data_IF_161400174551
#
_entry.id   IF_161400174551
#
_cell.length_a   1.000
_cell.length_b   1.000
_cell.length_c   1.000
_cell.angle_alpha   90.00
_cell.angle_beta   90.00
_cell.angle_gamma   90.00
#
_symmetry.space_group_name_H-M   'P 1'
#
loop_
_entity.id
_entity.type
_entity.pdbx_description
1 polymer ?
#
# COMPACT_ATOMS: atom_id res chain seq x y z
N UNK A 1 -23.87 1.67 -55.57
CA UNK A 1 -23.58 2.61 -54.68
C UNK A 1 -24.54 3.36 -54.28
N UNK A 2 -25.55 3.48 -53.30
CA UNK A 2 -26.80 4.24 -52.76
C UNK A 2 -26.81 3.82 -51.35
N UNK A 3 -26.71 3.86 -50.63
CA UNK A 3 -27.11 3.36 -49.26
C UNK A 3 -26.22 4.53 -48.23
N UNK A 4 -25.79 5.51 -48.31
CA UNK A 4 -24.79 6.12 -47.43
C UNK A 4 -25.18 8.05 -47.40
N UNK A 5 -26.78 8.31 -47.55
CA UNK A 5 -26.78 9.30 -47.96
C UNK A 5 -27.97 10.17 -47.20
N UNK A 6 -28.67 8.89 -46.19
CA UNK A 6 -29.98 9.34 -45.40
C UNK A 6 -29.61 9.75 -43.44
N UNK A 7 -28.24 9.79 -43.15
CA UNK A 7 -28.36 10.32 -41.94
C UNK A 7 -28.03 11.52 -41.45
N UNK A 8 -27.68 12.46 -42.61
CA UNK A 8 -27.59 13.82 -42.41
C UNK A 8 -27.99 15.00 -42.24
N UNK A 9 -29.16 14.56 -41.95
CA UNK A 9 -30.65 15.89 -42.25
C UNK A 9 -31.70 15.54 -41.21
N UNK A 10 -31.56 15.69 -40.37
CA UNK A 10 -32.61 15.61 -38.80
C UNK A 10 -31.76 17.07 -38.13
N UNK A 11 -32.58 18.13 -38.33
CA UNK A 11 -32.24 19.41 -37.41
C UNK A 11 -32.57 18.66 -36.25
N UNK A 12 -32.16 18.38 -35.51
CA UNK A 12 -32.11 18.33 -33.72
C UNK A 12 -32.95 18.83 -33.18
N UNK A 13 -34.55 18.83 -32.75
CA UNK A 13 -35.07 19.82 -31.74
C UNK A 13 -35.06 19.88 -30.68
N UNK A 14 -35.22 21.45 -30.15
CA UNK A 14 -34.52 21.83 -28.77
C UNK A 14 -35.36 20.96 -28.06
N UNK A 15 -36.71 20.64 -27.75
CA UNK A 15 -36.65 19.00 -27.13
C UNK A 15 -35.90 17.83 -27.23
N UNK A 16 -35.35 17.35 -28.13
CA UNK A 16 -34.67 16.05 -28.18
C UNK A 16 -33.25 16.42 -27.98
N UNK A 17 -32.98 17.72 -28.01
CA UNK A 17 -31.17 17.84 -27.64
C UNK A 17 -31.62 18.34 -25.94
N UNK A 18 -32.45 18.82 -25.66
CA UNK A 18 -32.59 18.72 -24.15
C UNK A 18 -32.88 17.42 -23.51
N UNK A 19 -33.28 16.48 -24.05
CA UNK A 19 -33.80 15.05 -23.71
C UNK A 19 -32.01 14.36 -23.76
N UNK A 20 -31.69 14.42 -24.57
CA UNK A 20 -29.99 13.84 -24.66
C UNK A 20 -28.99 14.35 -23.99
N UNK A 21 -28.75 15.55 -23.57
CA UNK A 21 -28.39 16.07 -22.27
C UNK A 21 -28.17 15.51 -21.00
N UNK A 22 -29.62 15.65 -20.94
CA UNK A 22 -30.28 15.00 -19.69
C UNK A 22 -29.65 13.80 -18.97
N UNK A 23 -30.66 13.23 -20.19
CA UNK A 23 -29.84 11.27 -19.98
C UNK A 23 -28.12 11.09 -20.27
N UNK A 24 -27.23 11.85 -20.83
CA UNK A 24 -26.01 11.90 -20.88
C UNK A 24 -25.68 12.82 -19.82
N UNK A 25 -25.85 13.38 -19.03
CA UNK A 25 -25.80 13.95 -17.48
C UNK A 25 -25.95 12.93 -16.48
N UNK A 26 -27.18 12.41 -17.04
CA UNK A 26 -27.60 10.92 -15.83
C UNK A 26 -26.64 10.19 -15.81
N UNK A 27 -25.99 9.66 -17.15
CA UNK A 27 -24.94 8.71 -17.15
C UNK A 27 -23.92 8.76 -16.46
N UNK A 28 -23.38 10.54 -17.14
CA UNK A 28 -22.08 10.82 -16.74
C UNK A 28 -21.98 10.89 -14.91
N UNK A 29 -23.09 11.72 -14.44
CA UNK A 29 -22.99 11.09 -12.90
C UNK A 29 -23.32 10.19 -12.49
N UNK A 30 -23.91 9.06 -12.78
CA UNK A 30 -23.65 7.38 -12.66
C UNK A 30 -22.55 6.94 -12.47
N UNK A 31 -21.94 7.16 -13.85
CA UNK A 31 -20.42 6.52 -14.44
C UNK A 31 -19.51 7.16 -13.21
N UNK A 32 -19.32 8.37 -12.54
CA UNK A 32 -18.37 9.04 -12.36
C UNK A 32 -18.05 8.32 -11.00
N UNK A 33 -19.41 8.72 -10.09
CA UNK A 33 -19.96 8.03 -9.09
C UNK A 33 -19.45 6.52 -8.71
N UNK A 34 -19.84 5.30 -9.62
CA UNK A 34 -19.11 4.61 -9.63
C UNK A 34 -18.05 4.44 -10.08
N UNK A 35 -17.49 5.27 -10.80
CA UNK A 35 -15.59 5.08 -11.23
C UNK A 35 -14.77 5.54 -10.36
N UNK A 36 -15.20 6.39 -8.89
CA UNK A 36 -14.50 6.91 -8.29
C UNK A 36 -14.41 5.77 -6.61
N UNK A 37 -14.88 5.04 -6.85
CA UNK A 37 -15.62 3.73 -5.89
C UNK A 37 -14.71 2.82 -6.34
N UNK A 38 -14.32 2.47 -7.66
CA UNK A 38 -13.33 1.42 -8.49
C UNK A 38 -12.28 2.06 -7.74
N UNK A 39 -12.02 3.06 -8.34
CA UNK A 39 -10.89 3.48 -7.70
C UNK A 39 -9.88 3.11 -6.94
N UNK A 40 -11.30 3.93 -5.49
CA UNK A 40 -10.73 3.97 -3.96
C UNK A 40 -10.69 2.06 -3.63
N UNK A 41 -11.68 1.50 -4.51
CA UNK A 41 -11.14 -0.08 -3.94
C UNK A 41 -9.88 -0.57 -4.39
N UNK A 42 -9.67 -1.02 -5.69
CA UNK A 42 -8.11 -0.77 -6.58
C UNK A 42 -6.77 -0.30 -5.69
N UNK A 43 -7.43 1.30 -4.60
CA UNK A 43 -6.19 1.89 -4.05
C UNK A 43 -6.00 0.67 -2.83
N UNK A 44 -6.94 0.86 -2.14
CA UNK A 44 -7.05 -0.15 -1.08
C UNK A 44 -6.63 -1.85 -1.15
N UNK A 45 -7.00 -2.20 -2.31
CA UNK A 45 -6.19 -3.37 -2.95
C UNK A 45 -5.04 -3.52 -3.18
N UNK A 46 -4.39 -2.51 -3.73
CA UNK A 46 -2.88 -2.18 -3.87
C UNK A 46 -2.07 -1.90 -2.61
N UNK A 47 -2.91 -1.22 -1.88
CA UNK A 47 -2.11 -0.76 -0.31
C UNK A 47 -2.01 -2.42 0.29
N UNK A 48 -3.16 -3.10 0.66
CA UNK A 48 -3.17 -3.80 1.31
C UNK A 48 -2.20 -5.21 0.81
N UNK A 49 -2.18 -5.30 -0.74
CA UNK A 49 -1.52 -6.14 -1.80
C UNK A 49 0.41 -5.50 -0.64
N UNK A 50 0.66 -4.49 -0.92
CA UNK A 50 1.68 -4.22 -0.13
C UNK A 50 2.23 -4.47 0.83
N UNK A 51 1.71 -4.23 2.00
CA UNK A 51 1.38 -4.73 3.40
C UNK A 51 1.16 -5.49 3.19
N UNK A 52 0.56 -6.49 2.76
CA UNK A 52 1.41 -8.25 2.84
C UNK A 52 2.74 -8.40 2.77
N UNK A 53 3.02 -8.31 1.46
CA UNK A 53 4.35 -7.78 0.88
C UNK A 53 5.10 -7.98 1.42
N UNK A 54 5.25 -7.28 2.47
CA UNK A 54 6.22 -6.23 3.41
C UNK A 54 6.37 -7.33 4.39
N UNK A 55 5.32 -7.70 5.19
CA UNK A 55 5.16 -8.78 6.01
C UNK A 55 5.62 -10.02 5.95
N UNK A 56 5.02 -10.39 4.61
CA UNK A 56 5.91 -11.73 4.10
C UNK A 56 7.94 -11.78 4.46
N UNK A 57 7.80 -10.43 3.60
CA UNK A 57 9.68 -10.34 3.67
C UNK A 57 10.10 -9.86 5.15
N UNK A 58 9.18 -9.52 5.69
CA UNK A 58 9.35 -9.26 7.10
C UNK A 58 9.88 -10.78 7.78
N UNK A 59 8.62 -11.51 7.49
CA UNK A 59 8.49 -13.16 8.55
C UNK A 59 9.94 -13.58 7.91
N UNK A 60 10.04 -13.98 6.50
CA UNK A 60 11.36 -14.23 5.95
C UNK A 60 12.92 -14.08 6.21
N UNK A 61 12.90 -12.75 6.53
CA UNK A 61 14.01 -11.62 7.29
C UNK A 61 14.30 -12.24 8.81
N UNK A 62 13.13 -12.28 9.36
CA UNK A 62 12.79 -12.84 10.74
C UNK A 62 13.82 -14.34 11.09
N UNK A 63 12.94 -15.32 10.10
CA UNK A 63 13.61 -16.70 9.97
C UNK A 63 15.01 -16.66 9.69
N UNK A 64 15.30 -16.10 8.75
CA UNK A 64 17.11 -15.56 8.30
C UNK A 64 17.90 -15.10 9.98
N UNK A 65 17.34 -14.37 10.65
CA UNK A 65 18.06 -13.23 11.22
C UNK A 65 17.59 -14.60 12.79
N UNK A 66 16.94 -15.10 12.86
CA UNK A 66 16.70 -16.00 14.49
C UNK A 66 17.77 -17.43 13.73
N UNK A 67 17.82 -18.01 12.53
CA UNK A 67 18.46 -19.12 12.28
C UNK A 67 20.01 -19.18 11.92
N UNK A 68 20.52 -17.64 12.06
CA UNK A 68 21.80 -16.98 11.83
C UNK A 68 21.90 -16.78 13.18
N UNK A 69 21.38 -17.14 14.53
CA UNK A 69 21.42 -16.50 15.40
C UNK A 69 21.64 -15.14 16.10
N UNK A 70 21.63 -13.91 15.13
CA UNK A 70 22.23 -12.67 15.13
C UNK A 70 20.58 -11.89 15.93
N UNK A 71 19.96 -12.63 17.08
CA UNK A 71 18.95 -11.93 17.33
C UNK A 71 18.88 -10.72 18.08
N UNK A 72 20.01 -10.13 18.44
CA UNK A 72 20.18 -9.06 18.85
C UNK A 72 20.20 -7.69 18.34
N UNK A 73 20.50 -8.25 16.45
CA UNK A 73 19.76 -7.31 15.84
C UNK A 73 17.94 -7.23 15.61
N UNK A 74 17.68 -8.27 16.16
CA UNK A 74 16.32 -7.54 16.33
C UNK A 74 16.13 -6.44 17.38
N UNK A 75 16.70 -6.00 18.13
CA UNK A 75 16.21 -5.18 18.69
C UNK A 75 16.19 -3.69 17.77
N UNK A 76 16.69 -3.48 17.19
CA UNK A 76 16.24 -2.43 16.11
C UNK A 76 15.31 -2.51 15.31
N UNK A 77 14.44 -3.58 15.15
CA UNK A 77 13.64 -3.63 14.20
C UNK A 77 12.17 -2.95 14.59
N UNK A 78 12.39 -2.54 15.76
CA UNK A 78 10.98 -1.93 16.29
C UNK A 78 11.05 -0.61 15.97
N UNK A 79 9.83 -0.36 15.67
CA UNK A 79 9.76 0.87 15.00
C UNK A 79 10.94 1.27 13.92
N UNK A 80 11.46 0.67 13.03
CA UNK A 80 12.26 0.92 12.48
C UNK A 80 11.45 1.18 10.83
N UNK A 81 12.53 1.34 9.78
CA UNK A 81 11.91 1.78 8.41
C UNK A 81 11.84 0.19 7.83
N UNK A 82 10.89 -0.74 7.70
CA UNK A 82 10.86 -2.10 6.72
C UNK A 82 11.47 -1.54 5.33
N UNK A 83 11.57 -0.16 4.99
CA UNK A 83 11.74 -0.47 3.36
C UNK A 83 13.41 -0.47 3.87
N UNK A 84 14.12 0.06 4.73
CA UNK A 84 15.36 -0.12 4.67
C UNK A 84 16.06 -1.72 5.26
N UNK A 85 15.10 -2.08 6.20
CA UNK A 85 15.44 -3.87 6.37
C UNK A 85 15.29 -4.07 5.66
N UNK A 86 14.44 -4.27 4.70
CA UNK A 86 14.15 -5.40 3.42
C UNK A 86 14.96 -4.68 1.80
N UNK A 87 15.67 -3.56 2.01
CA UNK A 87 16.61 -2.79 1.12
C UNK A 87 18.44 -4.18 1.31
N UNK A 88 18.12 -3.78 2.92
CA UNK A 88 19.85 -4.55 3.03
C UNK A 88 19.70 -6.38 3.36
N UNK A 89 18.17 -6.52 3.16
CA UNK A 89 18.28 -8.18 2.74
C UNK A 89 18.62 -8.72 1.01
N UNK A 90 18.43 -7.61 0.28
CA UNK A 90 18.68 -7.57 -0.92
C UNK A 90 20.35 -7.78 -1.31
N UNK A 91 21.11 -7.31 -0.30
CA UNK A 91 22.67 -8.21 -0.49
C UNK A 91 22.75 -9.26 0.04
N UNK A 92 21.78 -9.91 0.58
CA UNK A 92 22.52 -11.30 0.86
C UNK A 92 22.39 -12.79 0.06
N UNK A 93 20.71 -12.11 -0.70
CA UNK A 93 20.52 -13.16 -2.18
C UNK A 93 20.78 -12.34 -3.30
N UNK A 94 22.76 -12.68 -3.64
CA UNK A 94 23.20 -11.81 -4.74
C UNK A 94 22.66 -12.94 -6.23
N UNK A 95 21.60 -12.38 -6.71
CA UNK A 95 20.54 -12.83 -7.93
C UNK A 95 21.17 -12.87 -9.15
N UNK A 96 22.86 -12.46 -9.08
CA UNK A 96 23.57 -12.89 -10.42
C UNK A 96 24.18 -13.74 -10.63
N UNK A 97 24.18 -14.74 -9.19
CA UNK A 97 24.74 -16.06 -9.15
C UNK A 97 23.88 -17.22 -9.24
N UNK A 98 22.41 -17.15 -8.84
CA UNK A 98 21.82 -17.97 -8.86
C UNK A 98 21.79 -18.77 -11.16
N UNK A 99 22.26 -19.54 -11.13
CA UNK A 99 22.22 -20.22 -12.37
C UNK A 99 20.71 -20.20 -12.85
N UNK A 100 21.05 -19.54 -14.27
CA UNK A 100 19.94 -18.73 -14.96
C UNK A 100 18.73 -19.83 -15.21
N UNK A 101 17.87 -20.50 -14.12
CA UNK A 101 16.73 -21.13 -14.39
C UNK A 101 15.53 -20.36 -14.96
N UNK A 102 14.85 -20.90 -16.23
CA UNK A 102 13.49 -20.06 -16.23
C UNK A 102 12.50 -20.02 -15.51
N UNK A 103 12.77 -21.38 -14.71
CA UNK A 103 11.67 -21.31 -13.52
C UNK A 103 11.61 -20.44 -12.68
N UNK A 104 12.84 -20.11 -11.92
CA UNK A 104 13.33 -18.82 -11.37
C UNK A 104 12.99 -18.20 -11.87
N UNK A 105 12.97 -17.43 -12.91
CA UNK A 105 12.86 -16.42 -13.72
C UNK A 105 11.22 -16.23 -13.41
N UNK A 106 10.27 -17.39 -13.28
CA UNK A 106 8.93 -17.31 -13.55
C UNK A 106 7.93 -17.10 -11.97
N UNK A 107 9.31 -17.03 -10.72
CA UNK A 107 9.08 -17.21 -9.74
C UNK A 107 9.84 -15.34 -9.56
N UNK A 108 10.51 -15.29 -10.33
CA UNK A 108 11.16 -14.01 -10.39
C UNK A 108 9.76 -12.73 -10.05
N UNK A 109 8.32 -12.74 -9.91
CA UNK A 109 7.46 -11.92 -8.96
C UNK A 109 7.72 -11.72 -7.58
N UNK A 110 8.41 -12.89 -7.07
CA UNK A 110 8.86 -12.30 -6.07
C UNK A 110 10.38 -11.59 -5.78
N UNK A 111 10.57 -11.58 -6.82
CA UNK A 111 10.63 -9.73 -6.48
C UNK A 111 9.67 -9.15 -6.53
N UNK A 112 8.89 -9.13 -5.13
CA UNK A 112 8.25 -8.65 -4.24
C UNK A 112 7.58 -7.39 -5.11
N UNK A 113 6.42 -7.25 -5.31
CA UNK A 113 5.32 -6.61 -6.28
C UNK A 113 5.55 -5.43 -5.31
N UNK A 114 6.77 -4.44 -4.97
CA UNK A 114 6.79 -3.34 -4.44
C UNK A 114 6.45 -2.66 -5.72
N UNK A 115 5.44 -1.86 -5.78
CA UNK A 115 4.84 -0.89 -6.44
C UNK A 115 5.35 0.24 -5.77
N UNK A 116 6.58 0.05 -5.29
CA UNK A 116 6.53 1.48 -4.64
C UNK A 116 6.94 2.55 -4.77
N UNK A 117 5.76 3.33 -5.05
CA UNK A 117 5.87 5.06 -5.42
C UNK A 117 6.40 5.17 -3.12
N UNK A 118 7.28 4.55 -3.28
CA UNK A 118 8.23 4.90 -1.74
C UNK A 118 9.32 6.11 -2.04
N UNK A 119 9.15 7.17 -1.52
CA UNK A 119 9.46 8.31 -1.74
C UNK A 119 11.07 8.44 -1.33
N UNK A 120 10.95 7.50 0.48
CA UNK A 120 12.13 7.92 0.94
C UNK A 120 11.64 8.15 2.75
N UNK A 121 12.61 8.37 3.25
CA UNK A 121 13.05 8.75 4.95
C UNK A 121 12.64 10.44 4.62
N UNK A 122 11.33 10.98 5.56
CA UNK A 122 11.54 12.73 5.70
C UNK A 122 11.63 12.72 7.08
N UNK A 123 11.89 13.84 7.77
CA UNK A 123 12.03 14.11 8.89
C UNK A 123 11.18 15.55 9.20
N UNK A 124 10.22 15.18 9.73
CA UNK A 124 8.70 15.87 9.70
C UNK A 124 7.72 16.30 8.81
N UNK A 125 7.84 15.52 8.09
CA UNK A 125 7.13 15.73 6.30
C UNK A 125 5.69 16.38 6.64
N UNK A 126 5.53 17.52 5.94
CA UNK A 126 4.16 17.83 5.90
C UNK A 126 3.19 16.99 4.68
N UNK A 127 2.28 16.50 5.12
CA UNK A 127 1.56 15.48 4.59
C UNK A 127 0.93 16.43 2.97
N UNK A 128 0.77 17.60 3.37
CA UNK A 128 0.03 18.18 1.99
C UNK A 128 1.34 18.77 0.75
N UNK A 129 2.47 18.40 1.26
CA UNK A 129 3.87 18.41 -0.17
C UNK A 129 3.91 16.78 -0.69
N UNK A 130 3.22 15.81 -0.35
CA UNK A 130 2.98 14.61 -0.32
C UNK A 130 1.75 14.38 -1.64
N UNK A 131 1.95 14.07 -2.77
CA UNK A 131 0.75 13.41 -3.18
C UNK A 131 0.12 11.56 -2.75
N UNK A 132 -1.20 12.06 -3.00
CA UNK A 132 -1.74 10.75 -2.66
C UNK A 132 -1.43 9.55 -3.57
N UNK A 133 -1.26 7.82 -3.24
CA UNK A 133 -0.63 7.14 -3.54
C UNK A 133 0.43 6.66 -3.57
N UNK A 134 1.16 7.35 -2.23
CA UNK A 134 2.79 7.09 -2.32
C UNK A 134 2.86 6.70 -0.93
N UNK A 135 3.71 6.31 -0.62
CA UNK A 135 4.47 6.04 0.51
C UNK A 135 6.10 6.62 1.26
N UNK A 136 5.95 7.00 2.43
CA UNK A 136 6.77 7.51 2.87
C UNK A 136 7.44 7.03 4.54
N UNK A 137 8.70 7.23 4.71
CA UNK A 137 8.85 6.90 6.11
C UNK A 137 9.05 8.39 6.80
N UNK A 138 8.32 8.83 8.38
CA UNK A 138 8.33 9.41 8.93
C UNK A 138 9.41 9.51 9.81
N UNK A 139 10.79 10.33 10.32
CA UNK A 139 11.51 9.62 11.09
C UNK A 139 11.46 10.16 12.42
N UNK A 140 10.31 11.28 12.41
CA UNK A 140 9.58 12.15 13.42
C UNK A 140 8.97 11.23 14.57
N UNK A 141 8.11 10.80 13.47
CA UNK A 141 6.89 9.85 14.40
C UNK A 141 7.18 7.91 14.15
N UNK A 142 8.39 7.76 13.60
CA UNK A 142 8.88 6.56 13.12
C UNK A 142 7.84 5.51 12.59
N UNK A 143 7.38 6.24 11.61
CA UNK A 143 6.27 5.19 10.89
C UNK A 143 6.23 5.31 9.18
N UNK A 144 5.95 4.14 9.01
CA UNK A 144 5.77 4.21 7.10
C UNK A 144 4.17 4.60 7.07
N UNK A 145 4.48 5.99 6.02
CA UNK A 145 2.67 6.47 5.95
C UNK A 145 2.51 6.40 4.37
N UNK A 146 1.46 5.85 4.15
CA UNK A 146 0.60 5.57 3.15
C UNK A 146 -0.12 6.71 2.73
N UNK A 147 -0.03 7.51 2.20
CA UNK A 147 -1.05 8.92 1.05
C UNK A 147 -1.89 8.08 0.92
N UNK A 148 -3.37 8.18 0.89
CA UNK A 148 -4.37 7.87 0.35
C UNK A 148 -4.84 9.02 -1.06
N UNK A 149 -4.99 8.78 -1.66
CA UNK A 149 -5.01 9.97 -3.24
C UNK A 149 -6.78 9.89 -3.74
N UNK A 150 -7.24 8.48 -3.06
CA UNK A 150 -9.12 8.49 -3.77
C UNK A 150 -10.10 8.50 -1.68
N UNK A 151 -10.06 9.60 -1.41
CA UNK A 151 -10.02 9.35 -0.18
C UNK A 151 -11.51 9.64 0.01
N UNK A 152 -12.38 9.66 -0.82
CA UNK A 152 -14.24 10.10 -1.00
C UNK A 152 -14.82 8.83 -0.25
N UNK A 153 -14.02 8.03 -0.05
CA UNK A 153 -14.36 6.40 0.75
C UNK A 153 -13.40 6.10 1.83
N UNK A 154 -12.44 6.93 2.37
CA UNK A 154 -11.91 6.69 3.09
C UNK A 154 -12.06 7.43 4.62
N UNK A 155 -12.28 7.09 5.54
CA UNK A 155 -12.10 7.37 7.21
C UNK A 155 -10.86 7.00 8.02
N UNK A 156 -10.49 8.44 8.67
CA UNK A 156 -9.60 7.73 9.74
C UNK A 156 -9.83 8.92 11.24
N UNK A 157 -8.96 8.48 11.99
CA UNK A 157 -9.65 9.62 12.96
C UNK A 157 -8.70 11.16 12.94
N UNK A 158 -7.42 10.67 11.90
CA UNK A 158 -6.23 11.79 11.98
C UNK A 158 -7.10 12.77 10.95
N UNK A 159 -6.51 13.76 12.01
CA UNK A 159 -6.98 15.21 11.08
C UNK A 159 -5.81 15.20 9.66
N UNK A 160 -6.22 16.84 8.72
CA UNK A 160 -5.86 17.09 7.87
C UNK A 160 -6.22 15.68 6.30
N UNK A 161 -5.02 15.95 5.62
CA UNK A 161 -5.11 15.26 4.61
C UNK A 161 -5.34 13.33 4.88
N UNK A 162 -5.98 12.47 4.23
CA UNK A 162 -5.66 11.47 4.82
C UNK A 162 -4.98 10.35 4.57
N UNK A 163 -4.46 9.76 5.49
CA UNK A 163 -3.49 8.55 5.50
C UNK A 163 -3.27 7.54 6.56
N UNK A 164 -2.81 6.58 6.31
CA UNK A 164 -2.28 5.25 7.09
C UNK A 164 -0.85 5.42 7.75
N UNK A 165 -0.84 5.15 8.79
CA UNK A 165 0.55 4.74 9.32
C UNK A 165 0.70 3.77 9.90
N UNK A 166 2.26 2.93 10.10
CA UNK A 166 2.13 1.93 10.28
C UNK A 166 3.77 2.23 10.80
N UNK A 167 3.83 0.82 11.47
CA UNK A 167 4.73 0.44 12.62
C UNK A 167 5.48 -0.67 11.81
N UNK A 168 6.98 -1.02 12.24
CA UNK A 168 7.14 -2.38 12.17
C UNK A 168 7.27 -3.04 13.99
N UNK A 169 6.52 -3.75 14.18
CA UNK A 169 6.60 -4.42 15.62
C UNK A 169 6.63 -5.40 15.77
N UNK A 170 7.79 -5.79 16.51
CA UNK A 170 8.17 -7.29 16.92
C UNK A 170 6.89 -8.27 17.58
N UNK A 171 6.56 -9.65 17.75
CA UNK A 171 5.98 -10.33 18.42
C UNK A 171 6.89 -11.06 19.00
N UNK A 172 7.00 -11.57 20.35
CA UNK A 172 8.11 -11.93 21.63
C UNK A 172 7.49 -12.78 22.72
N UNK A 173 7.63 -13.42 23.06
CA UNK A 173 7.42 -13.69 24.76
C UNK A 173 8.16 -12.80 25.73
N UNK A 174 6.97 -11.88 25.99
CA UNK A 174 7.68 -10.71 27.23
C UNK A 174 7.68 -10.96 28.49
N UNK A 175 8.63 -12.27 29.01
CA UNK A 175 8.62 -12.73 30.11
C UNK A 175 8.95 -12.13 31.32
N UNK A 176 9.70 -10.77 31.15
CA UNK A 176 9.79 -9.95 32.24
C UNK A 176 8.68 -9.11 32.14
N UNK A 177 7.55 -8.57 31.24
CA UNK A 177 6.45 -8.08 31.59
C UNK A 177 6.97 -6.04 30.96
N UNK A 178 8.28 -5.82 30.57
CA UNK A 178 8.62 -4.82 30.67
C UNK A 178 7.83 -4.58 28.90
N UNK A 179 7.47 -4.97 28.13
CA UNK A 179 7.08 -4.72 26.70
C UNK A 179 8.22 -4.38 25.82
N UNK A 180 9.46 -4.99 25.94
CA UNK A 180 10.99 -4.35 25.53
C UNK A 180 11.32 -6.35 25.28
N UNK A 181 11.72 -6.44 23.80
CA UNK A 181 12.66 -7.64 23.68
C UNK A 181 13.65 -8.06 24.16
N UNK A 182 13.83 -9.13 24.75
CA UNK A 182 15.44 -8.93 25.25
C UNK A 182 15.96 -10.23 24.85
N UNK A 183 16.63 -10.75 23.74
CA UNK A 183 17.14 -11.15 23.08
C UNK A 183 17.79 -12.76 23.58
N UNK A 184 18.46 -12.34 24.89
CA UNK A 184 19.11 -13.41 25.89
C UNK A 184 17.94 -14.23 26.40
N UNK A 185 16.86 -13.32 26.76
CA UNK A 185 15.92 -14.39 27.43
C UNK A 185 14.87 -14.38 26.79
N UNK A 186 14.18 -13.67 25.68
CA UNK A 186 12.90 -14.04 25.04
C UNK A 186 13.16 -14.56 23.41
N UNK A 187 12.19 -15.51 23.47
CA UNK A 187 12.36 -15.94 21.82
C UNK A 187 10.62 -14.84 20.87
N UNK A 188 11.29 -14.51 19.57
CA UNK A 188 10.31 -13.36 18.47
C UNK A 188 9.56 -14.65 17.44
N UNK A 189 8.46 -14.51 17.39
CA UNK A 189 7.93 -15.46 16.94
C UNK A 189 7.12 -14.64 15.89
N UNK A 190 7.43 -13.63 15.38
CA UNK A 190 7.01 -12.82 14.49
C UNK A 190 7.36 -11.36 14.33
N UNK A 191 6.95 -10.37 13.00
CA UNK A 191 7.53 -9.40 12.75
C UNK A 191 6.07 -9.08 12.12
N UNK A 192 5.38 -7.81 12.19
CA UNK A 192 4.81 -7.29 11.54
C UNK A 192 4.39 -5.67 11.43
N UNK A 193 3.96 -5.31 10.05
CA UNK A 193 3.50 -4.05 9.26
C UNK A 193 2.57 -3.70 10.22
N UNK A 194 2.11 -3.35 11.48
CA UNK A 194 0.67 -2.69 11.95
C UNK A 194 0.35 -1.66 12.07
N UNK A 195 -0.95 -1.42 12.00
CA UNK A 195 -1.55 -0.29 11.47
C UNK A 195 -1.38 0.72 12.54
N UNK A 196 -0.88 2.11 12.96
CA UNK A 196 -0.83 2.82 14.65
C UNK A 196 -1.89 3.50 14.88
N UNK A 197 -3.06 3.42 13.70
CA UNK A 197 -4.51 4.13 13.84
C UNK A 197 -5.56 3.14 13.13
N UNK A 198 -6.94 3.11 13.52
CA UNK A 198 -8.15 2.69 13.15
C UNK A 198 -8.31 3.69 11.89
N UNK A 199 -8.71 2.95 10.80
CA UNK A 199 -9.00 3.09 9.94
C UNK A 199 -10.28 2.22 9.21
N UNK A 200 -11.07 2.90 7.87
CA UNK A 200 -12.09 1.85 7.49
C UNK A 200 -12.15 2.67 6.34
N UNK A 201 -12.36 1.51 5.24
CA UNK A 201 -12.97 2.31 4.27
C UNK A 201 -14.57 1.61 3.75
N UNK A 202 -15.13 2.31 2.81
CA UNK A 202 -16.20 2.49 2.92
C UNK A 202 -16.93 1.21 1.96
N UNK A 203 -17.23 0.17 1.99
CA UNK A 203 -17.87 -0.90 0.67
C UNK A 203 -18.54 -0.27 0.47
N UNK A 204 -18.76 -0.60 -1.27
CA UNK A 204 -20.11 -0.54 -2.23
C UNK A 204 -20.46 -1.58 -1.62
N UNK A 205 -21.88 -1.12 -0.76
CA UNK A 205 -22.79 -2.08 -0.71
C UNK A 205 -23.30 -2.15 0.22
N UNK A 206 -24.43 -1.55 0.63
CA UNK A 206 -25.44 -1.71 1.81
C UNK A 206 -26.58 -1.08 1.19
#
# INVERSE_FOLDING_TARGET
MALAHRWTNRNLSRLELAFAVLTIAIFIGAFMDRGLRIFAMAEERAMQASVLNINTALQIMLFQTTSAGRNAELMQWDHANPMKLLDSSRMIVNVETLPAHPELARLAPLSIGLGFRYLGEFEFPDPQTIDGGYWYYDLGEKVLVYRIKNSEFFQSPLSGLARIRFAVELRFDDLNGDGQYNPDAEAVYGAALLPQDEYHWMEAGS
#
